data_IF_897470124382
#
_entry.id   IF_897470124382
#
_cell.length_a   1.000
_cell.length_b   1.000
_cell.length_c   1.000
_cell.angle_alpha   90.00
_cell.angle_beta   90.00
_cell.angle_gamma   90.00
#
_symmetry.space_group_name_H-M   'P 1'
#
loop_
_entity.id
_entity.type
_entity.pdbx_description
1 polymer ?
#
# COMPACT_ATOMS: atom_id res chain seq x y z
N UNK A 1 -4.16 -3.68 4.55
CA UNK A 1 -4.59 -3.64 3.28
C UNK A 1 -4.31 -2.53 2.42
N UNK A 2 -3.74 -2.19 1.15
CA UNK A 2 -3.82 -1.53 -0.19
C UNK A 2 -4.99 -1.50 -1.00
N UNK A 3 -5.45 -1.07 -0.83
CA UNK A 3 -7.00 -0.53 -1.99
C UNK A 3 -6.93 0.74 -2.41
N UNK A 4 -6.24 0.87 -4.00
CA UNK A 4 -6.04 1.45 -5.23
C UNK A 4 -7.23 2.25 -5.64
N UNK A 5 -7.32 3.62 -5.17
CA UNK A 5 -8.65 4.76 -5.46
C UNK A 5 -8.49 4.89 -6.60
N UNK A 6 -7.50 5.14 -7.28
CA UNK A 6 -7.03 5.85 -8.31
C UNK A 6 -5.26 5.92 -8.82
N UNK A 7 -5.68 5.16 -9.99
CA UNK A 7 -4.35 4.61 -10.80
C UNK A 7 -3.58 3.75 -10.18
N UNK A 8 -2.38 3.66 -10.43
CA UNK A 8 -1.73 1.98 -10.20
C UNK A 8 -0.59 2.02 -9.53
N UNK A 9 -0.54 1.00 -8.40
CA UNK A 9 1.01 0.56 -8.06
C UNK A 9 1.37 -0.24 -8.16
N UNK A 10 2.69 -1.13 -7.35
CA UNK A 10 3.25 -1.95 -7.00
C UNK A 10 3.73 -2.31 -5.93
N UNK A 11 3.52 -3.24 -5.24
CA UNK A 11 4.05 -3.50 -3.92
C UNK A 11 5.00 -4.56 -4.00
N UNK A 12 6.92 -4.45 -3.75
CA UNK A 12 7.46 -4.97 -3.47
C UNK A 12 8.03 -5.82 -2.60
N UNK A 13 8.35 -6.58 -2.77
CA UNK A 13 8.55 -8.06 -1.05
C UNK A 13 10.09 -8.35 -1.33
N UNK A 14 10.46 -8.26 0.10
CA UNK A 14 12.08 -8.82 0.00
C UNK A 14 12.17 -9.99 -0.19
N UNK A 15 11.33 -10.96 -0.48
CA UNK A 15 11.93 -12.18 -1.28
C UNK A 15 11.92 -11.98 -2.66
N UNK A 16 12.14 -10.57 -3.19
CA UNK A 16 12.14 -10.69 -5.23
C UNK A 16 10.40 -10.10 -5.87
N UNK A 17 9.49 -10.84 -4.70
CA UNK A 17 8.38 -10.73 -5.83
C UNK A 17 7.73 -9.63 -5.68
N UNK A 18 6.62 -9.45 -6.33
CA UNK A 18 6.02 -8.36 -6.59
C UNK A 18 4.73 -7.88 -7.08
N UNK A 19 4.10 -7.78 -6.70
CA UNK A 19 2.36 -7.62 -7.02
C UNK A 19 1.79 -6.12 -7.71
N UNK A 20 0.72 -5.95 -8.75
CA UNK A 20 0.88 -4.93 -9.53
C UNK A 20 -1.12 -4.66 -9.00
N UNK A 21 -1.31 -3.44 -8.90
CA UNK A 21 -2.71 -3.37 -8.39
C UNK A 21 -3.20 -2.00 -9.39
N UNK A 22 -4.19 -2.59 -10.21
CA UNK A 22 -4.72 -1.22 -10.70
C UNK A 22 -6.38 -0.86 -9.86
N UNK A 23 -6.62 0.71 -10.68
CA UNK A 23 -7.90 1.06 -9.93
C UNK A 23 -8.54 0.04 -9.38
N UNK A 24 -9.61 0.08 -8.03
CA UNK A 24 -10.69 -0.93 -7.63
C UNK A 24 -10.01 -1.68 -6.87
N UNK A 25 -8.66 -2.04 -7.19
CA UNK A 25 -7.71 -3.62 -6.72
C UNK A 25 -7.63 -3.16 -5.17
N UNK A 26 -7.57 -4.46 -4.31
CA UNK A 26 -7.17 -4.54 -3.32
C UNK A 26 -6.44 -5.97 -2.76
N UNK A 27 -4.96 -5.13 -1.93
CA UNK A 27 -4.09 -6.72 -1.24
C UNK A 27 -3.97 -6.47 0.12
N UNK A 28 -3.96 -7.13 0.60
CA UNK A 28 -3.79 -7.53 2.44
C UNK A 28 -2.16 -8.06 2.51
N UNK A 29 -1.76 -7.42 3.25
CA UNK A 29 0.06 -7.63 3.04
C UNK A 29 -0.01 -8.37 4.47
N UNK A 30 0.60 -9.75 4.49
CA UNK A 30 0.12 -10.55 5.86
C UNK A 30 1.21 -9.58 6.72
N UNK A 31 0.98 -9.90 8.27
CA UNK A 31 1.79 -9.10 9.03
C UNK A 31 3.10 -9.44 9.30
N UNK A 32 4.24 -8.99 9.63
CA UNK A 32 5.63 -8.66 9.38
C UNK A 32 6.16 -9.04 8.10
N UNK A 33 5.27 -9.38 6.79
CA UNK A 33 5.72 -8.86 5.85
C UNK A 33 6.45 -7.94 5.34
N UNK A 34 7.68 -7.74 5.02
CA UNK A 34 8.44 -6.48 4.95
C UNK A 34 7.93 -6.34 3.32
N UNK A 35 8.12 -4.95 2.95
CA UNK A 35 7.29 -4.97 1.65
C UNK A 35 7.65 -3.18 1.37
N UNK A 36 7.65 -2.35 0.00
CA UNK A 36 7.94 -1.36 -0.50
C UNK A 36 6.62 -1.12 -1.22
N UNK A 37 5.86 0.04 -0.96
CA UNK A 37 4.81 0.61 -2.00
C UNK A 37 5.70 1.23 -3.43
N UNK A 38 5.37 1.29 -4.20
CA UNK A 38 5.65 1.90 -5.34
C UNK A 38 4.83 2.55 -6.27
N UNK A 39 4.92 3.57 -6.97
CA UNK A 39 4.12 3.81 -8.29
C UNK A 39 4.93 4.53 -9.22
N UNK A 40 4.57 5.06 -10.55
CA UNK A 40 5.39 5.45 -11.18
C UNK A 40 4.86 7.01 -11.33
N UNK A 41 3.44 6.79 -11.14
CA UNK A 41 2.91 8.42 -11.19
C UNK A 41 2.31 8.48 -9.95
N UNK A 42 1.75 9.29 -10.10
CA UNK A 42 0.40 10.06 -8.94
C UNK A 42 -0.56 8.61 -8.59
N UNK A 43 -0.48 8.40 -7.41
CA UNK A 43 -1.52 7.12 -7.63
C UNK A 43 -2.26 7.17 -6.09
N UNK A 44 -3.75 6.84 -6.14
CA UNK A 44 -4.30 7.68 -4.41
C UNK A 44 -4.37 5.75 -4.26
N UNK A 45 -4.15 5.82 -2.76
CA UNK A 45 -4.65 4.25 -2.35
C UNK A 45 -4.97 4.67 -0.94
N UNK A 46 -5.82 3.77 -0.36
CA UNK A 46 -6.41 3.93 0.85
C UNK A 46 -5.87 2.89 1.44
N UNK A 47 -5.35 3.11 2.62
CA UNK A 47 -4.73 2.23 4.20
C UNK A 47 -6.04 1.67 4.78
N UNK A 48 -5.87 0.33 5.43
CA UNK A 48 -6.55 0.28 6.44
C UNK A 48 -5.85 -0.76 6.79
N UNK A 49 -5.66 -0.37 8.38
CA UNK A 49 -4.40 -1.32 9.36
C UNK A 49 -5.60 -1.76 10.26
N UNK A 50 -4.93 -2.97 10.67
CA UNK A 50 -5.47 -3.56 11.61
C UNK A 50 -5.41 -2.37 13.19
N UNK A 51 -6.50 -2.89 14.03
CA UNK A 51 -6.42 -2.35 15.16
C UNK A 51 -5.68 -2.35 16.31
N UNK A 52 -5.42 -1.24 16.67
CA UNK A 52 -3.95 -1.20 17.44
C UNK A 52 -3.11 -0.67 16.75
N UNK A 53 -2.93 -0.75 15.62
CA UNK A 53 -1.36 0.25 14.89
C UNK A 53 -1.70 1.79 14.73
N UNK A 54 -0.50 2.50 15.54
CA UNK A 54 -0.98 3.31 15.53
C UNK A 54 -0.54 4.17 14.25
N UNK A 55 -1.79 4.87 13.66
CA UNK A 55 -1.78 5.67 12.79
C UNK A 55 -2.14 7.11 12.25
N UNK A 56 -1.50 8.27 11.79
CA UNK A 56 -2.03 9.38 11.87
C UNK A 56 -3.42 9.87 11.72
N UNK A 57 -3.95 8.91 10.74
CA UNK A 57 -5.09 9.12 10.22
C UNK A 57 -6.17 8.29 10.96
N UNK A 58 -5.90 7.86 11.63
CA UNK A 58 -6.95 6.76 12.36
C UNK A 58 -6.76 5.58 11.67
N UNK A 59 -8.22 4.49 11.67
CA UNK A 59 -8.04 3.05 10.88
C UNK A 59 -7.62 3.31 9.34
N UNK A 60 -7.91 4.35 8.89
CA UNK A 60 -7.81 4.65 7.21
C UNK A 60 -6.82 5.68 7.08
N UNK A 61 -6.25 5.91 5.99
CA UNK A 61 -5.80 7.00 5.23
C UNK A 61 -5.66 7.04 3.90
N UNK A 62 -5.56 8.02 3.59
CA UNK A 62 -5.40 8.17 1.85
C UNK A 62 -3.69 8.28 2.06
N UNK A 63 -3.27 8.19 0.51
CA UNK A 63 -1.86 8.24 0.20
C UNK A 63 -1.92 8.66 -1.47
N UNK A 64 -1.29 10.21 -1.32
CA UNK A 64 -1.49 10.74 -3.26
C UNK A 64 -0.22 9.66 -4.27
N UNK A 65 0.57 9.74 -3.28
CA UNK A 65 2.07 8.92 -3.98
C UNK A 65 2.53 7.95 -2.76
N UNK A 66 2.96 6.93 -3.65
CA UNK A 66 3.49 6.39 -2.12
C UNK A 66 5.12 6.33 -1.81
N UNK A 67 5.68 5.97 -0.97
CA UNK A 67 6.83 6.38 -0.79
C UNK A 67 7.51 5.13 -1.06
N UNK A 68 8.58 5.08 -1.61
CA UNK A 68 9.51 4.01 -2.06
C UNK A 68 10.16 3.47 -0.78
N UNK A 69 9.83 3.63 0.15
CA UNK A 69 10.40 2.65 1.54
C UNK A 69 9.69 2.03 2.06
N UNK A 70 10.81 0.92 2.56
CA UNK A 70 10.36 -0.41 2.77
C UNK A 70 9.55 -0.29 4.23
N UNK A 71 8.49 -0.98 4.72
CA UNK A 71 7.79 -1.05 5.98
C UNK A 71 7.43 -2.43 6.69
#
# INVERSE_FOLDING_TARGET
AFIVIEGSMRIDFDDGSSVELDEGEMYVVPRGVRHRPCAESECKVMLVEPKGVVNTGGADSELTAPNDEWV
#
